data_IF_639434343585
#
_entry.id   IF_639434343585
#
_cell.length_a   1.000
_cell.length_b   1.000
_cell.length_c   1.000
_cell.angle_alpha   90.00
_cell.angle_beta   90.00
_cell.angle_gamma   90.00
#
_symmetry.space_group_name_H-M   'P 1'
#
loop_
_entity.id
_entity.type
_entity.pdbx_description
1 polymer ?
#
# COMPACT_ATOMS: atom_id res chain seq x y z
N UNK A 1 18.61 -16.52 10.54
CA UNK A 1 18.46 -17.32 9.17
C UNK A 1 17.78 -16.62 8.19
N UNK A 2 18.11 -16.89 6.83
CA UNK A 2 17.57 -15.87 5.55
C UNK A 2 16.44 -16.50 5.12
N UNK A 3 15.35 -16.41 5.15
CA UNK A 3 14.10 -16.58 4.28
C UNK A 3 13.49 -16.29 2.99
N UNK A 4 13.19 -17.08 2.13
CA UNK A 4 12.40 -16.38 0.85
C UNK A 4 11.04 -16.38 1.42
N UNK A 5 10.22 -15.43 1.11
CA UNK A 5 8.83 -15.22 1.12
C UNK A 5 8.12 -14.59 -0.02
N UNK A 6 6.96 -15.20 -0.07
CA UNK A 6 5.76 -14.70 -1.08
C UNK A 6 5.34 -13.70 -0.45
N UNK A 7 5.16 -12.65 -1.01
CA UNK A 7 4.26 -11.47 -0.93
C UNK A 7 2.79 -11.89 -0.75
N UNK A 8 2.43 -12.74 -1.94
CA UNK A 8 0.87 -12.69 -1.67
C UNK A 8 0.27 -13.96 0.00
N UNK A 9 1.62 -14.45 -0.16
CA UNK A 9 0.93 -15.66 1.12
C UNK A 9 1.52 -15.25 2.31
N UNK A 10 1.87 -14.16 2.42
CA UNK A 10 2.33 -13.44 3.81
C UNK A 10 1.33 -13.15 4.41
N UNK A 11 0.26 -12.91 4.09
CA UNK A 11 -1.39 -12.17 3.91
C UNK A 11 -2.15 -12.66 3.32
N UNK A 12 -3.66 -13.20 4.34
CA UNK A 12 -5.24 -13.20 3.53
C UNK A 12 -5.98 -12.37 3.72
N UNK A 13 -6.88 -12.40 2.36
CA UNK A 13 -7.70 -11.17 2.61
C UNK A 13 -8.40 -11.77 3.99
N UNK A 14 -9.47 -10.78 4.04
CA UNK A 14 -10.77 -11.20 5.23
C UNK A 14 -11.83 -10.21 4.24
N UNK A 15 -13.18 -10.94 4.47
CA UNK A 15 -13.83 -10.59 4.22
C UNK A 15 -14.71 -8.72 4.74
N UNK A 16 -15.23 -8.19 4.03
CA UNK A 16 -15.26 -6.66 4.30
C UNK A 16 -14.19 -5.85 5.35
N UNK A 17 -13.21 -5.97 5.10
CA UNK A 17 -11.82 -4.97 6.06
C UNK A 17 -10.52 -5.06 5.63
N UNK A 18 -9.97 -4.52 5.96
CA UNK A 18 -8.55 -4.19 5.68
C UNK A 18 -7.70 -4.86 6.62
N UNK A 19 -6.66 -5.94 6.43
CA UNK A 19 -5.69 -6.42 7.42
C UNK A 19 -4.51 -5.25 7.02
N UNK A 20 -3.46 -5.62 7.56
CA UNK A 20 -2.14 -5.09 7.70
C UNK A 20 -1.24 -5.97 8.33
N UNK A 21 0.38 -6.22 7.75
CA UNK A 21 1.30 -7.13 8.84
C UNK A 21 2.67 -6.21 7.80
N UNK A 22 2.73 -5.64 9.08
CA UNK A 22 4.09 -4.94 9.60
C UNK A 22 5.25 -5.69 8.83
N UNK A 23 6.33 -5.55 8.29
CA UNK A 23 7.63 -6.62 8.22
C UNK A 23 8.23 -6.10 8.24
N UNK A 24 8.58 -4.18 8.17
CA UNK A 24 9.99 -3.73 8.56
C UNK A 24 9.64 -2.65 9.39
N UNK A 25 9.47 -2.48 10.69
CA UNK A 25 9.48 -1.24 11.18
C UNK A 25 10.97 -0.45 12.37
N UNK A 26 11.00 0.66 11.34
CA UNK A 26 12.34 0.97 11.95
C UNK A 26 11.94 2.58 12.23
N UNK A 27 12.73 3.25 13.37
CA UNK A 27 12.59 4.75 13.36
C UNK A 27 12.42 5.58 11.86
N UNK A 28 13.19 5.38 10.61
CA UNK A 28 13.40 6.31 9.75
C UNK A 28 12.37 5.36 8.48
N UNK A 29 11.34 4.73 8.59
CA UNK A 29 10.31 3.75 7.53
C UNK A 29 10.35 2.61 8.18
N UNK A 30 8.90 2.12 7.31
CA UNK A 30 8.42 1.36 7.61
C UNK A 30 8.06 0.26 5.96
N UNK A 31 8.01 -0.80 6.09
CA UNK A 31 7.44 -2.24 4.68
C UNK A 31 6.16 -2.75 5.60
N UNK A 32 5.19 -2.60 4.78
CA UNK A 32 4.02 -2.99 5.57
C UNK A 32 2.74 -3.30 4.58
N UNK A 33 2.50 -4.86 4.59
CA UNK A 33 1.64 -5.23 3.90
C UNK A 33 0.25 -5.04 3.83
N UNK A 34 -0.29 -4.95 2.80
CA UNK A 34 -2.07 -4.81 3.56
C UNK A 34 -3.17 -5.80 2.64
N UNK A 35 -3.93 -6.23 2.78
CA UNK A 35 -5.04 -7.22 1.80
C UNK A 35 -6.38 -6.29 2.33
N UNK A 36 -6.30 -6.05 0.93
CA UNK A 36 -8.09 -5.84 0.91
C UNK A 36 -9.13 -6.12 0.11
N UNK A 37 -10.79 -6.45 0.80
CA UNK A 37 -11.65 -7.06 0.41
C UNK A 37 -11.98 -5.93 -0.75
N UNK A 38 -12.68 -5.96 -1.85
CA UNK A 38 -13.13 -5.52 -2.51
C UNK A 38 -14.15 -4.34 -2.22
N UNK A 39 -14.16 -3.38 -2.41
CA UNK A 39 -15.09 -1.86 -2.21
C UNK A 39 -14.34 -1.13 -0.80
N UNK A 40 -13.28 -1.94 -0.41
CA UNK A 40 -12.43 -1.39 0.46
C UNK A 40 -11.36 0.12 0.29
N UNK A 41 -11.35 0.70 1.42
CA UNK A 41 -10.20 2.10 0.82
C UNK A 41 -9.75 2.41 1.93
N UNK A 42 -8.52 3.12 1.69
CA UNK A 42 -7.90 3.99 2.80
C UNK A 42 -8.45 5.47 2.50
N UNK A 43 -9.04 6.27 3.15
CA UNK A 43 -9.50 7.65 3.11
C UNK A 43 -8.05 8.57 2.99
N UNK A 44 -8.53 9.35 2.24
CA UNK A 44 -7.54 10.58 1.28
C UNK A 44 -7.23 11.42 2.55
N UNK A 45 -5.24 11.37 2.30
CA UNK A 45 -5.20 12.04 3.60
C UNK A 45 -3.66 12.72 3.21
N UNK A 46 -2.78 13.26 4.11
CA UNK A 46 -1.22 13.48 3.23
C UNK A 46 -0.63 13.27 4.38
N UNK A 47 0.46 12.85 3.95
CA UNK A 47 2.15 12.14 4.60
C UNK A 47 2.97 13.55 4.40
N UNK A 48 3.78 13.76 5.10
CA UNK A 48 4.90 14.75 5.13
C UNK A 48 6.37 14.01 4.50
N UNK A 49 6.10 12.79 4.18
CA UNK A 49 6.92 11.40 3.73
C UNK A 49 6.50 10.94 2.27
N UNK A 50 7.61 10.77 1.38
CA UNK A 50 6.98 9.72 0.77
C UNK A 50 6.57 8.49 0.60
N UNK A 51 5.95 8.13 -0.27
CA UNK A 51 5.98 6.44 0.03
C UNK A 51 6.17 5.96 -1.16
N UNK A 52 6.11 4.32 -1.54
CA UNK A 52 5.91 3.46 -2.78
C UNK A 52 4.60 3.01 -2.54
N UNK A 53 3.81 2.48 -3.04
CA UNK A 53 2.80 1.38 -3.24
C UNK A 53 3.22 0.42 -4.45
N UNK A 54 3.49 -1.02 -3.74
CA UNK A 54 3.49 -1.82 -4.98
C UNK A 54 2.37 -2.49 -5.30
N UNK A 55 1.55 -3.21 -6.32
CA UNK A 55 0.44 -3.85 -6.31
C UNK A 55 0.91 -5.19 -6.23
N UNK A 56 1.07 -6.69 -5.81
CA UNK A 56 1.68 -7.43 -5.43
C UNK A 56 0.29 -8.34 -6.01
N UNK A 57 -1.18 -7.92 -5.50
CA UNK A 57 -2.12 -8.90 -6.33
C UNK A 57 -2.79 -7.76 -6.19
N UNK A 58 -4.43 -7.87 -7.39
CA UNK A 58 -5.52 -7.16 -7.36
C UNK A 58 -5.51 -6.46 -8.54
N UNK A 59 -6.24 -5.27 -8.31
CA UNK A 59 -6.43 -3.86 -8.73
C UNK A 59 -6.97 -2.98 -8.38
N UNK A 60 -6.23 -1.46 -7.53
CA UNK A 60 -6.40 -0.52 -7.54
C UNK A 60 -6.69 0.78 -8.12
N UNK A 61 -7.46 1.85 -7.65
CA UNK A 61 -7.91 3.24 -7.97
C UNK A 61 -6.87 3.70 -7.15
N UNK A 62 -6.05 4.35 -7.18
CA UNK A 62 -5.01 5.38 -6.32
C UNK A 62 -5.20 6.56 -6.77
N UNK A 63 -5.96 7.58 -5.95
CA UNK A 63 -6.13 8.83 -6.07
C UNK A 63 -4.90 10.00 -5.98
N UNK A 64 -4.37 10.75 -6.05
CA UNK A 64 -3.06 11.07 -6.08
C UNK A 64 -3.32 12.60 -6.68
N UNK A 65 -3.39 13.82 -5.43
CA UNK A 65 -3.27 14.80 -5.54
C UNK A 65 -4.91 15.41 -6.41
N UNK A 66 -5.62 14.95 -6.24
CA UNK A 66 -7.30 14.82 -7.28
C UNK A 66 -6.99 13.84 -8.17
N UNK A 67 -6.09 13.19 -8.88
CA UNK A 67 -6.00 12.56 -10.02
C UNK A 67 -6.03 11.19 -9.53
N UNK A 68 -7.24 10.07 -10.19
CA UNK A 68 -7.29 9.04 -9.97
C UNK A 68 -6.15 7.89 -10.82
N UNK A 69 -5.53 7.30 -10.80
CA UNK A 69 -4.48 5.99 -11.39
C UNK A 69 -4.79 4.69 -10.98
N UNK A 70 -5.74 3.78 -12.29
CA UNK A 70 -5.67 2.57 -11.31
C UNK A 70 -4.49 1.61 -11.83
N UNK A 71 -3.67 1.41 -10.67
CA UNK A 71 -2.39 0.29 -10.61
C UNK A 71 -3.18 -1.40 -10.40
N UNK A 72 -2.53 -2.03 -11.33
CA UNK A 72 -2.70 -3.54 -11.35
C UNK A 72 -1.61 -4.29 -10.59
N UNK A 73 -1.30 -5.76 -10.59
CA UNK A 73 -0.35 -6.46 -9.78
C UNK A 73 0.93 -6.73 -10.96
N UNK A 74 1.67 -6.00 -9.99
CA UNK A 74 3.12 -6.22 -11.09
C UNK A 74 3.69 -4.98 -10.53
N UNK A 75 2.85 -3.60 -10.90
CA UNK A 75 2.84 -2.25 -10.58
C UNK A 75 3.07 -1.80 -9.64
N UNK A 76 3.37 -0.31 -9.84
CA UNK A 76 3.42 0.31 -8.70
C UNK A 76 3.29 2.13 -8.66
N UNK A 77 3.26 2.82 -7.95
CA UNK A 77 2.97 4.05 -7.67
C UNK A 77 3.82 4.64 -6.58
N UNK A 78 4.54 6.33 -6.95
CA UNK A 78 4.67 6.95 -5.99
C UNK A 78 3.84 7.71 -5.39
N UNK A 79 3.76 8.17 -3.94
CA UNK A 79 2.63 8.97 -3.01
C UNK A 79 3.89 10.22 -2.55
N UNK A 80 3.86 11.54 -3.57
CA UNK A 80 4.79 12.24 -3.15
C UNK A 80 4.32 13.25 -1.54
N UNK A 81 5.39 13.53 -1.12
CA UNK A 81 5.26 14.30 0.14
C UNK A 81 4.39 15.17 0.25
N UNK A 82 3.46 15.76 1.13
CA UNK A 82 2.75 16.51 0.79
C UNK A 82 1.55 16.91 0.04
N UNK A 83 1.35 15.74 -0.87
CA UNK A 83 0.53 15.88 -1.95
C UNK A 83 -0.96 14.72 -1.34
N UNK A 84 -2.21 15.40 -1.22
CA UNK A 84 -2.87 13.97 -0.70
C UNK A 84 -3.58 12.82 -1.79
N UNK A 85 -3.85 11.97 -0.64
CA UNK A 85 -3.34 10.46 -1.54
C UNK A 85 -4.50 9.40 -0.82
N UNK A 86 -5.66 8.63 -1.63
CA UNK A 86 -6.59 8.03 -1.31
C UNK A 86 -6.83 6.66 -2.41
N UNK A 87 -6.65 5.37 -1.63
CA UNK A 87 -6.76 4.20 -2.39
C UNK A 87 -8.18 3.55 -2.12
N UNK A 88 -8.34 3.00 -2.72
CA UNK A 88 -9.90 1.94 -2.84
C UNK A 88 -9.54 0.68 -3.97
N UNK A 89 -9.55 -0.43 -3.48
CA UNK A 89 -9.64 -1.73 -4.00
C UNK A 89 -10.54 -1.82 -4.84
N UNK A 90 -10.69 -1.56 -5.98
CA UNK A 90 -11.46 -1.78 -7.07
C UNK A 90 -11.86 -3.34 -7.36
N UNK A 91 -10.72 -4.27 -6.76
CA UNK A 91 -10.97 -5.45 -6.89
C UNK A 91 -10.70 -6.35 -5.78
N UNK A 92 -10.42 -7.78 -4.79
CA UNK A 92 -9.95 -7.62 -3.84
C UNK A 92 -7.91 -7.61 -4.26
N UNK A 93 -7.43 -6.65 -3.24
CA UNK A 93 -6.01 -6.53 -3.73
C UNK A 93 -5.06 -6.76 -2.43
N UNK A 94 -3.85 -7.48 -2.76
CA UNK A 94 -2.70 -7.07 -2.04
C UNK A 94 -1.61 -6.06 -2.30
N UNK A 95 -1.07 -5.22 -1.55
CA UNK A 95 -0.05 -4.45 -1.54
C UNK A 95 1.00 -4.11 -0.81
N UNK A 96 2.29 -4.07 -0.80
CA UNK A 96 3.11 -3.32 -0.27
C UNK A 96 3.80 -1.78 0.14
N UNK A 97 3.33 -1.69 0.87
CA UNK A 97 3.53 -0.34 1.10
C UNK A 97 4.85 0.28 1.87
N UNK A 98 6.03 1.19 1.20
CA UNK A 98 7.07 1.24 1.38
C UNK A 98 6.87 2.60 2.08
N UNK A 99 7.06 2.98 3.09
CA UNK A 99 7.13 4.28 3.33
C UNK A 99 8.67 4.91 4.10
N UNK A 100 9.42 5.65 3.49
CA UNK A 100 10.76 6.49 3.62
C UNK A 100 10.82 7.68 4.46
N UNK A 101 11.24 7.83 5.50
CA UNK A 101 10.89 9.25 6.37
C UNK A 101 12.63 9.60 6.00
N UNK A 102 12.77 11.11 5.87
CA UNK A 102 13.68 12.00 5.73
C UNK A 102 14.72 11.79 7.20
N UNK A 103 15.91 11.25 7.24
CA UNK A 103 16.37 11.49 8.78
C UNK A 103 17.15 12.90 8.74
N UNK A 104 17.05 13.84 9.57
CA UNK A 104 17.95 14.94 10.28
C UNK A 104 19.22 14.82 10.00
#
# INVERSE_FOLDING_TARGET
MTEVKSIINEIEYQSGTIVSKQIIKKKNGNVTLFAFDEGESLTEHTSPYEALVSIADGEMEIKVGGTPYNVKAGEFILLPSNIPHGLVAVKKSKMLLTMIKETE
#
